data_IF_925193661707
#
_entry.id   IF_925193661707
#
_cell.length_a   1.000
_cell.length_b   1.000
_cell.length_c   1.000
_cell.angle_alpha   90.00
_cell.angle_beta   90.00
_cell.angle_gamma   90.00
#
_symmetry.space_group_name_H-M   'P 1'
#
loop_
_entity.id
_entity.type
_entity.pdbx_description
1 polymer ?
#
# COMPACT_ATOMS: atom_id res chain seq x y z
N UNK A 1 -12.05 5.12 -1.18
CA UNK A 1 -12.43 4.10 -0.59
C UNK A 1 -11.18 3.30 -0.75
N UNK A 2 -9.90 3.43 -0.16
CA UNK A 2 -9.12 2.90 -0.53
C UNK A 2 -9.15 0.61 0.37
N UNK A 3 -9.78 0.18 -0.79
CA UNK A 3 -10.03 -1.27 -0.67
C UNK A 3 -8.78 -2.27 0.08
N UNK A 4 -8.67 -2.45 1.06
CA UNK A 4 -7.84 -3.64 1.13
C UNK A 4 -7.89 -5.42 1.03
N UNK A 5 -7.54 -6.16 0.06
CA UNK A 5 -7.97 -7.38 -0.24
C UNK A 5 -6.66 -7.87 0.46
N UNK A 6 -6.99 -8.85 1.05
CA UNK A 6 -6.04 -9.93 1.45
C UNK A 6 -5.81 -10.68 0.20
N UNK A 7 -4.50 -10.73 -0.40
CA UNK A 7 -4.42 -11.65 -1.56
C UNK A 7 -3.69 -12.57 -0.79
N UNK A 8 -4.28 -13.50 -0.67
CA UNK A 8 -4.75 -14.66 0.61
C UNK A 8 -3.82 -15.76 -0.26
N UNK A 9 -2.92 -15.54 -1.49
CA UNK A 9 -1.99 -16.64 -2.39
C UNK A 9 -0.79 -16.14 -1.54
N UNK A 10 -0.14 -15.42 -0.46
CA UNK A 10 0.47 -14.79 -0.14
C UNK A 10 0.67 -14.40 1.27
N UNK A 11 -0.51 -13.80 1.92
CA UNK A 11 -0.97 -13.42 3.76
C UNK A 11 -0.24 -12.09 3.44
N UNK A 12 -0.33 -11.14 2.54
CA UNK A 12 0.06 -9.84 2.23
C UNK A 12 -1.00 -9.12 2.19
N UNK A 13 -1.17 -8.16 2.87
CA UNK A 13 -2.00 -6.79 2.67
C UNK A 13 -1.72 -5.79 1.62
N UNK A 14 -2.91 -5.76 0.86
CA UNK A 14 -2.67 -5.46 -0.63
C UNK A 14 -3.34 -3.24 -0.08
N UNK A 15 -3.44 -2.65 -0.58
CA UNK A 15 -4.64 -1.26 -0.97
C UNK A 15 -4.91 -1.09 -1.89
N UNK A 16 -5.52 -0.76 -2.35
CA UNK A 16 -6.53 -0.24 -3.59
C UNK A 16 -6.87 1.01 -3.63
N UNK A 17 -6.07 2.28 -4.39
CA UNK A 17 -5.97 3.25 -4.81
C UNK A 17 -7.09 3.66 -5.32
N UNK A 18 -8.11 4.38 -4.93
CA UNK A 18 -9.76 5.01 -6.37
C UNK A 18 -8.34 5.47 -7.29
N UNK A 19 -9.35 5.41 -8.57
CA UNK A 19 -9.17 5.84 -10.14
C UNK A 19 -8.90 7.16 -10.12
N UNK A 20 -9.29 8.00 -9.03
CA UNK A 20 -8.92 9.54 -9.32
C UNK A 20 -7.65 9.99 -9.72
N UNK A 21 -6.81 9.69 -8.81
CA UNK A 21 -5.60 10.17 -8.79
C UNK A 21 -4.61 9.59 -10.23
N UNK A 22 -5.15 8.46 -10.83
CA UNK A 22 -4.52 7.81 -12.10
C UNK A 22 -4.97 8.58 -13.11
N UNK A 23 -6.10 9.11 -13.52
CA UNK A 23 -6.76 10.05 -14.65
C UNK A 23 -5.44 11.26 -14.82
N UNK A 24 -4.79 11.47 -13.95
CA UNK A 24 -3.45 12.90 -13.75
C UNK A 24 -2.60 12.27 -14.25
N UNK A 25 -2.39 10.87 -14.58
CA UNK A 25 -0.98 10.32 -15.07
C UNK A 25 -1.31 9.55 -16.27
N UNK A 26 -1.98 9.92 -17.47
CA UNK A 26 -2.43 9.27 -18.54
C UNK A 26 -1.43 8.24 -19.29
N UNK A 27 0.21 8.48 -19.16
CA UNK A 27 1.28 7.94 -20.01
C UNK A 27 1.85 6.85 -18.86
N UNK A 28 1.16 6.56 -17.56
CA UNK A 28 1.81 5.26 -16.96
C UNK A 28 0.84 4.17 -17.69
N UNK A 29 2.21 3.50 -18.39
CA UNK A 29 1.50 2.38 -19.01
C UNK A 29 0.89 1.48 -17.43
N UNK A 30 -0.10 0.42 -17.99
CA UNK A 30 -0.22 -1.21 -17.15
C UNK A 30 0.91 -1.83 -16.90
N UNK A 31 1.11 -2.59 -15.59
CA UNK A 31 2.58 -3.02 -15.29
C UNK A 31 2.92 -3.17 -13.67
N UNK A 32 3.49 -3.67 -13.25
CA UNK A 32 4.29 -4.06 -11.74
C UNK A 32 5.46 -2.78 -11.67
N UNK A 33 5.07 -1.99 -10.72
CA UNK A 33 6.13 -0.61 -10.08
C UNK A 33 6.95 -1.09 -8.73
N UNK A 34 7.72 -0.06 -8.55
CA UNK A 34 8.18 -0.63 -7.17
C UNK A 34 8.42 0.83 -6.58
N UNK A 35 7.99 0.94 -5.51
CA UNK A 35 8.13 2.60 -4.89
C UNK A 35 8.02 2.58 -3.26
N UNK A 36 7.74 3.78 -2.93
CA UNK A 36 7.35 4.02 -1.40
C UNK A 36 6.56 4.24 -1.07
N UNK A 37 5.48 3.73 -0.25
CA UNK A 37 4.32 4.45 0.91
C UNK A 37 4.61 5.03 2.17
N UNK A 38 3.85 6.32 2.36
CA UNK A 38 3.66 6.61 3.50
C UNK A 38 2.31 5.98 3.96
N UNK A 39 2.28 6.03 5.45
CA UNK A 39 1.18 5.29 5.90
C UNK A 39 1.14 5.65 7.28
N UNK A 40 -0.06 6.00 7.46
CA UNK A 40 -0.56 6.54 9.09
C UNK A 40 -1.11 5.76 9.54
N UNK A 41 -0.15 4.90 10.78
CA UNK A 41 -1.02 3.83 11.45
C UNK A 41 -0.18 3.84 12.72
N UNK A 42 -0.70 3.26 14.06
CA UNK A 42 -0.46 2.79 15.27
C UNK A 42 0.86 2.40 15.39
N UNK A 43 1.78 2.83 15.79
CA UNK A 43 3.16 2.15 15.71
C UNK A 43 3.03 0.29 16.06
N UNK A 44 1.91 -0.32 16.97
CA UNK A 44 1.45 -1.42 17.11
C UNK A 44 0.83 -2.06 16.36
N UNK A 45 0.22 -1.53 14.97
CA UNK A 45 0.21 -2.49 13.74
C UNK A 45 0.92 -2.75 12.98
N UNK A 46 2.40 -2.17 13.05
CA UNK A 46 3.19 -3.10 12.12
C UNK A 46 3.84 -4.26 13.47
N UNK A 47 4.09 -5.73 12.44
CA UNK A 47 4.61 -6.75 13.07
C UNK A 47 6.20 -6.36 13.75
N UNK A 48 6.49 -6.73 14.75
CA UNK A 48 7.48 -6.54 15.44
C UNK A 48 8.88 -7.39 15.24
N UNK A 49 9.20 -7.04 14.06
CA UNK A 49 10.73 -7.96 13.62
C UNK A 49 11.44 -7.94 14.50
N UNK A 50 11.63 -8.84 15.38
CA UNK A 50 12.76 -8.78 16.53
C UNK A 50 14.26 -8.67 15.37
N UNK A 51 14.69 -7.59 15.84
CA UNK A 51 16.31 -7.66 16.04
C UNK A 51 16.84 -6.32 15.80
N UNK A 52 17.34 -6.22 17.22
CA UNK A 52 18.37 -5.46 17.88
C UNK A 52 18.48 -4.14 18.58
N UNK A 53 18.53 -3.49 19.50
CA UNK A 53 19.44 -2.59 20.47
C UNK A 53 18.25 -1.71 21.01
N UNK A 54 17.65 -1.93 22.48
CA UNK A 54 17.71 -1.18 23.60
C UNK A 54 17.67 -0.18 23.74
N UNK A 55 16.24 0.49 24.89
CA UNK A 55 16.06 1.65 25.33
C UNK A 55 14.42 0.76 25.99
N UNK A 56 15.13 1.03 27.69
CA UNK A 56 13.82 0.83 28.45
C UNK A 56 13.14 1.85 28.77
N UNK A 57 11.82 1.78 29.10
CA UNK A 57 11.43 2.11 30.15
C UNK A 57 9.43 1.67 30.24
N UNK A 58 9.47 0.90 30.95
CA UNK A 58 8.64 1.27 31.96
C UNK A 58 6.90 2.11 32.01
N UNK A 59 6.09 1.16 32.06
CA UNK A 59 5.28 1.63 33.22
C UNK A 59 4.15 2.30 32.03
N UNK A 60 2.27 2.07 31.94
CA UNK A 60 0.72 3.01 32.50
C UNK A 60 0.42 3.94 31.88
N UNK A 61 -0.02 3.82 30.77
CA UNK A 61 -1.11 4.16 30.67
C UNK A 61 -2.15 4.09 29.26
N UNK A 62 -3.25 3.96 29.54
CA UNK A 62 -4.17 3.85 28.26
C UNK A 62 -4.37 4.82 27.37
N UNK A 63 -3.64 5.31 26.55
CA UNK A 63 -4.39 6.42 25.77
C UNK A 63 -3.45 5.69 24.48
N UNK A 64 -4.60 5.60 23.58
CA UNK A 64 -4.52 5.40 21.71
C UNK A 64 -3.67 6.07 21.45
N UNK A 65 -2.07 5.66 20.90
CA UNK A 65 -1.03 5.77 20.14
C UNK A 65 -1.72 6.86 19.21
N UNK A 66 -0.85 8.25 19.02
CA UNK A 66 -1.57 8.96 18.07
C UNK A 66 -0.88 8.30 16.96
N UNK A 67 -1.30 7.85 15.84
CA UNK A 67 -1.15 7.42 14.60
C UNK A 67 0.37 8.11 14.09
N UNK A 68 1.19 7.66 13.53
CA UNK A 68 2.62 7.65 12.98
C UNK A 68 3.02 7.14 12.14
N UNK A 69 3.27 8.23 10.85
CA UNK A 69 3.81 8.41 9.57
C UNK A 69 4.78 7.12 9.14
N UNK A 70 4.76 5.88 8.94
CA UNK A 70 5.71 4.82 8.28
C UNK A 70 6.24 5.24 6.94
N UNK A 71 7.16 5.14 6.52
CA UNK A 71 7.19 5.20 4.86
C UNK A 71 7.83 3.77 5.04
N UNK A 72 7.62 3.18 3.79
CA UNK A 72 7.81 1.24 3.80
C UNK A 72 7.71 1.30 2.07
N UNK A 73 8.82 0.40 2.04
CA UNK A 73 8.82 -0.02 0.25
C UNK A 73 7.56 -1.02 0.18
N UNK A 74 7.46 -0.95 -0.97
CA UNK A 74 6.16 -1.45 -1.64
C UNK A 74 6.68 -1.79 -2.78
N UNK A 75 5.73 -2.89 -3.51
CA UNK A 75 5.39 -3.17 -5.11
C UNK A 75 4.14 -2.81 -5.30
N UNK A 76 3.70 -2.31 -6.53
CA UNK A 76 2.46 -2.29 -7.29
C UNK A 76 2.08 -2.48 -8.20
N UNK A 77 0.73 -2.91 -8.58
CA UNK A 77 -0.04 -3.25 -10.00
C UNK A 77 -0.80 -2.51 -10.01
N UNK A 78 -0.73 -1.57 -11.37
CA UNK A 78 -1.57 -0.81 -12.02
C UNK A 78 -2.12 -1.85 -13.27
N UNK A 79 -3.49 -2.02 -12.99
CA UNK A 79 -4.31 -2.70 -14.53
C UNK A 79 -5.57 -2.24 -14.18
N UNK A 80 -6.33 -2.79 -15.72
CA UNK A 80 -8.20 -3.12 -15.82
C UNK A 80 -8.33 -3.30 -14.72
N UNK A 81 -9.52 -2.94 -13.73
CA UNK A 81 -10.48 -3.83 -12.89
C UNK A 81 -11.83 -3.73 -13.73
N UNK A 82 -12.15 -5.47 -13.60
CA UNK A 82 -12.94 -5.81 -14.33
C UNK A 82 -14.60 -5.56 -14.01
N UNK A 83 -14.17 -5.42 -12.78
CA UNK A 83 -15.83 -4.93 -12.15
C UNK A 83 -16.11 -3.38 -12.39
N UNK A 84 -15.94 -2.54 -12.85
CA UNK A 84 -15.77 -1.73 -13.53
C UNK A 84 -15.68 -1.73 -15.39
N UNK A 85 -16.08 -2.97 -15.96
CA UNK A 85 -15.79 -3.23 -17.50
C UNK A 85 -14.75 -2.89 -18.02
N UNK A 86 -13.29 -2.81 -17.38
CA UNK A 86 -12.30 -2.56 -17.22
C UNK A 86 -12.09 -0.57 -18.08
N UNK A 87 -12.89 -0.24 -17.75
CA UNK A 87 -12.72 1.25 -17.94
C UNK A 87 -12.37 1.93 -17.32
N UNK A 88 -11.70 1.73 -16.34
CA UNK A 88 -10.91 2.33 -14.58
C UNK A 88 -10.08 1.43 -14.61
N UNK A 89 -8.94 2.20 -14.70
CA UNK A 89 -7.60 1.55 -14.10
C UNK A 89 -7.45 1.62 -12.34
N UNK A 90 -6.82 0.70 -11.72
CA UNK A 90 -6.74 1.10 -9.96
C UNK A 90 -5.17 0.22 -10.35
N UNK A 91 -4.61 0.53 -8.44
CA UNK A 91 -3.67 0.64 -8.06
C UNK A 91 -3.93 -0.74 -7.33
N UNK A 92 -3.21 -1.72 -7.11
CA UNK A 92 -3.32 -2.76 -6.54
C UNK A 92 -1.87 -2.78 -5.85
N UNK A 93 -1.76 -1.92 -4.12
CA UNK A 93 -0.13 -1.98 -3.25
C UNK A 93 -0.09 -2.95 -2.73
N UNK A 94 1.05 -3.31 -2.39
CA UNK A 94 1.72 -4.47 -1.89
C UNK A 94 2.96 -3.72 -0.99
N UNK A 95 2.79 -3.51 0.46
CA UNK A 95 3.47 -3.09 1.32
C UNK A 95 4.44 -4.41 1.58
N UNK A 96 5.99 -4.00 1.22
CA UNK A 96 6.75 -5.51 1.82
C UNK A 96 7.29 -5.02 3.23
N UNK A 97 6.20 -5.19 3.94
CA UNK A 97 6.08 -5.52 5.62
C UNK A 97 5.31 -5.96 6.18
N UNK A 98 5.33 -6.90 6.97
CA UNK A 98 4.28 -7.42 7.55
C UNK A 98 3.47 -6.61 8.24
N UNK A 99 2.41 -7.20 8.77
CA UNK A 99 1.34 -6.26 9.55
C UNK A 99 0.63 -7.35 10.48
N UNK A 100 0.47 -6.82 11.80
CA UNK A 100 -0.33 -7.74 12.87
C UNK A 100 -1.81 -7.61 12.35
N UNK A 101 -2.53 -6.61 11.66
CA UNK A 101 -3.62 -5.97 12.46
C UNK A 101 -3.77 -5.66 10.83
N UNK A 102 -5.27 -5.21 9.83
CA UNK A 102 -5.55 -4.46 8.56
C UNK A 102 -5.47 -2.83 9.18
N UNK A 103 -5.02 -2.45 7.71
CA UNK A 103 -4.62 -0.71 8.38
C UNK A 103 -6.03 -0.38 7.00
N UNK A 104 -7.24 -0.63 6.85
CA UNK A 104 -8.07 -0.42 6.12
C UNK A 104 -8.78 1.37 6.55
N UNK A 105 -8.35 2.16 5.59
CA UNK A 105 -9.28 3.41 6.06
C UNK A 105 -7.53 4.27 6.25
N UNK A 106 -6.74 3.42 6.72
CA UNK A 106 -5.35 4.33 6.95
C UNK A 106 -5.18 5.17 5.77
N UNK A 107 -4.79 6.58 6.14
CA UNK A 107 -3.86 7.83 5.18
C UNK A 107 -2.52 6.87 4.30
N UNK A 108 -2.88 7.14 3.20
CA UNK A 108 -1.72 6.46 2.24
C UNK A 108 -1.26 7.38 1.72
N UNK A 109 0.11 7.94 0.96
CA UNK A 109 0.40 8.62 0.46
C UNK A 109 1.23 7.53 -1.03
N UNK A 110 1.79 7.36 -2.03
CA UNK A 110 2.42 6.61 -3.18
C UNK A 110 3.44 7.21 -3.47
N UNK A 111 4.62 6.68 -3.64
CA UNK A 111 5.75 7.11 -4.08
C UNK A 111 6.21 6.04 -5.93
N UNK A 112 6.05 6.29 -6.83
CA UNK A 112 6.31 5.20 -7.84
C UNK A 112 7.72 5.54 -8.45
N UNK A 113 8.88 4.54 -7.94
CA UNK A 113 9.74 5.08 -8.83
C UNK A 113 10.85 4.29 -9.84
N UNK A 114 9.43 3.21 -9.85
CA UNK A 114 10.40 2.48 -11.37
C UNK A 114 9.64 1.29 -11.81
N UNK A 115 9.44 1.08 -13.13
CA UNK A 115 9.07 -0.01 -14.02
C UNK A 115 9.34 -1.92 -13.38
N UNK A 116 9.20 -2.71 -13.13
CA UNK A 116 9.07 -3.94 -13.05
C UNK A 116 9.26 -4.90 -14.33
N UNK A 117 8.05 -4.81 -14.91
CA UNK A 117 7.34 -5.69 -15.85
C UNK A 117 6.07 -5.10 -16.46
N UNK A 118 5.97 -5.39 -17.75
CA UNK A 118 3.96 -5.38 -18.28
C UNK A 118 3.27 -6.47 -17.42
N UNK A 119 2.34 -6.44 -17.21
CA UNK A 119 0.66 -7.22 -17.16
C UNK A 119 1.21 -8.78 -18.34
N UNK A 120 1.42 -9.47 -17.40
CA UNK A 120 1.51 -10.73 -17.92
C UNK A 120 -0.07 -11.77 -17.75
N UNK A 121 -0.59 -12.20 -18.79
CA UNK A 121 -1.35 -13.84 -18.60
C UNK A 121 -1.08 -14.62 -17.96
N UNK A 122 -1.17 -15.69 -17.25
CA UNK A 122 -0.71 -16.59 -16.26
C UNK A 122 -1.63 -18.00 -16.91
N UNK A 123 -0.64 -19.17 -17.42
CA UNK A 123 -1.40 -20.53 -17.56
C UNK A 123 -1.68 -21.26 -16.21
N UNK A 124 -1.01 -20.66 -14.82
CA UNK A 124 -0.78 -21.12 -13.95
C UNK A 124 -0.70 -20.56 -12.09
N UNK A 125 -1.45 -20.90 -11.50
CA UNK A 125 -1.16 -19.98 -10.23
C UNK A 125 -0.01 -19.95 -9.73
N UNK A 126 0.80 -20.98 -10.01
CA UNK A 126 2.64 -21.31 -9.69
C UNK A 126 3.14 -20.17 -10.16
N UNK A 127 2.80 -20.36 -11.55
CA UNK A 127 3.48 -18.99 -12.51
C UNK A 127 3.49 -17.86 -11.92
N UNK A 128 2.53 -17.25 -11.28
CA UNK A 128 1.51 -16.00 -10.82
C UNK A 128 2.51 -15.87 -10.10
N UNK A 129 2.59 -16.65 -8.61
CA UNK A 129 3.37 -16.57 -7.54
C UNK A 129 4.76 -16.74 -7.94
N UNK A 130 5.29 -17.25 -8.56
CA UNK A 130 6.56 -16.93 -8.98
C UNK A 130 7.02 -15.75 -9.52
N UNK A 131 6.24 -15.49 -10.31
CA UNK A 131 6.65 -13.97 -10.65
C UNK A 131 5.94 -12.39 -9.88
N UNK A 132 5.17 -12.28 -8.80
CA UNK A 132 4.95 -12.23 -7.69
C UNK A 132 6.14 -12.28 -6.98
N UNK A 133 6.97 -13.02 -6.03
CA UNK A 133 8.03 -13.08 -5.42
C UNK A 133 9.04 -12.31 -5.94
N UNK A 134 9.36 -13.00 -7.27
CA UNK A 134 10.44 -11.79 -8.31
C UNK A 134 10.21 -10.78 -8.10
N UNK A 135 8.87 -9.99 -8.22
CA UNK A 135 8.78 -8.50 -7.98
C UNK A 135 9.12 -8.03 -6.51
N UNK A 136 8.73 -8.92 -5.84
CA UNK A 136 9.25 -8.50 -4.71
C UNK A 136 10.48 -8.37 -4.44
N UNK A 137 11.42 -9.22 -4.61
CA UNK A 137 12.52 -9.04 -4.69
C UNK A 137 13.31 -8.31 -5.84
N UNK A 138 12.67 -7.91 -6.44
CA UNK A 138 13.28 -6.82 -7.28
C UNK A 138 12.87 -5.22 -7.01
N UNK A 139 11.89 -5.27 -6.65
CA UNK A 139 11.91 -4.45 -5.41
C UNK A 139 12.75 -3.60 -4.40
N UNK A 140 12.99 -4.59 -3.57
CA UNK A 140 13.55 -4.59 -2.40
C UNK A 140 14.84 -4.28 -2.16
N UNK A 141 15.61 -4.89 -3.53
CA UNK A 141 17.06 -4.70 -3.96
C UNK A 141 17.11 -3.75 -4.67
N UNK A 142 16.23 -3.32 -5.28
CA UNK A 142 15.81 -1.60 -6.06
C UNK A 142 16.27 -0.35 -5.37
N UNK A 143 15.21 -0.27 -4.46
CA UNK A 143 15.03 0.44 -3.48
C UNK A 143 16.55 0.42 -1.98
N UNK A 144 16.94 -0.91 -1.87
CA UNK A 144 18.54 -0.27 -1.13
C UNK A 144 19.24 0.44 -1.69
N UNK A 145 18.90 0.86 -2.93
CA UNK A 145 20.11 2.16 -3.69
C UNK A 145 20.00 3.24 -3.37
N UNK A 146 21.02 3.58 -3.54
CA UNK A 146 21.65 5.28 -2.03
C UNK A 146 20.75 5.88 -2.68
N UNK A 147 20.49 6.03 -4.19
CA UNK A 147 19.84 7.34 -4.41
C UNK A 147 18.74 7.09 -4.35
N UNK A 148 17.85 6.65 -4.08
CA UNK A 148 16.43 6.58 -3.64
C UNK A 148 15.85 6.42 -2.52
N UNK A 149 16.87 5.73 -1.18
CA UNK A 149 16.98 6.17 -0.21
C UNK A 149 16.92 7.79 0.34
N UNK A 150 18.29 8.07 -0.51
CA UNK A 150 18.74 9.60 -0.40
C UNK A 150 17.48 10.35 -0.68
N UNK A 151 17.06 10.08 -1.57
CA UNK A 151 15.64 11.02 -1.90
C UNK A 151 14.62 11.21 -0.90
N UNK A 152 14.13 9.92 -0.62
CA UNK A 152 13.23 9.74 0.57
C UNK A 152 13.58 10.21 1.67
N UNK A 153 14.91 10.54 1.86
CA UNK A 153 15.63 11.39 3.42
C UNK A 153 15.29 12.52 3.18
N UNK A 154 15.69 13.26 1.75
CA UNK A 154 16.18 14.78 1.79
C UNK A 154 14.58 15.48 1.54
N UNK A 155 14.06 14.31 0.49
CA UNK A 155 12.56 14.86 -0.16
C UNK A 155 10.97 14.38 -0.25
N UNK A 156 11.02 13.43 1.02
CA UNK A 156 10.36 12.76 0.95
C UNK A 156 9.40 13.23 2.37
N UNK A 157 9.34 14.39 2.57
CA UNK A 157 8.28 15.22 3.40
C UNK A 157 6.88 15.08 3.03
N UNK A 158 6.75 14.87 1.71
CA UNK A 158 5.29 15.36 1.19
C UNK A 158 4.64 13.87 1.55
N UNK A 159 5.81 12.47 1.79
CA UNK A 159 5.23 11.18 2.35
C UNK A 159 4.77 11.12 3.87
N UNK A 160 4.99 12.38 4.30
CA UNK A 160 4.36 12.46 5.62
C UNK A 160 3.54 13.35 5.58
N UNK A 161 2.66 14.01 4.51
CA UNK A 161 1.60 14.84 4.84
C UNK A 161 0.09 14.17 4.05
N UNK A 162 -0.31 14.58 5.61
CA UNK A 162 -1.65 13.93 5.40
C UNK A 162 -2.65 14.73 5.58
N UNK A 163 -2.34 15.98 5.08
CA UNK A 163 -3.02 17.19 5.18
C UNK A 163 -3.98 17.23 4.09
N UNK A 164 -4.49 16.47 2.85
CA UNK A 164 -5.49 15.85 2.14
C UNK A 164 -6.40 15.31 3.23
N UNK A 165 -6.45 14.96 4.13
CA UNK A 165 -7.03 13.90 5.04
C UNK A 165 -8.06 15.24 5.86
N UNK A 166 -9.34 14.87 5.57
CA UNK A 166 -10.26 15.64 6.56
C UNK A 166 -11.26 14.64 7.44
N UNK A 167 -11.20 15.50 8.42
CA UNK A 167 -11.65 15.24 9.73
C UNK A 167 -12.56 15.86 10.11
N UNK A 168 -13.36 15.29 11.06
CA UNK A 168 -14.99 15.65 11.51
C UNK A 168 -15.12 16.44 12.95
N UNK A 169 -15.81 16.48 13.58
CA UNK A 169 -15.28 17.41 14.78
C UNK A 169 -15.39 16.92 16.00
N UNK A 170 -15.23 15.74 16.14
CA UNK A 170 -14.62 14.66 16.81
C UNK A 170 -13.18 13.66 16.61
N UNK A 171 -12.39 14.47 15.48
CA UNK A 171 -11.36 14.45 14.98
C UNK A 171 -10.98 12.57 14.30
N UNK A 172 -12.17 12.08 13.89
CA UNK A 172 -12.33 10.94 13.18
C UNK A 172 -11.80 11.07 11.28
N UNK A 173 -11.65 10.29 10.88
CA UNK A 173 -11.02 10.66 9.55
C UNK A 173 -12.59 10.02 8.80
N UNK A 174 -12.65 11.38 7.55
CA UNK A 174 -14.02 11.64 6.92
C UNK A 174 -13.87 10.65 5.75
N UNK A 175 -14.48 10.05 5.64
CA UNK A 175 -14.67 9.02 4.32
C UNK A 175 -15.23 9.55 3.31
N UNK A 176 -15.69 10.39 2.00
CA UNK A 176 -15.96 10.18 0.86
C UNK A 176 -16.84 8.96 0.76
N UNK A 177 -17.86 8.63 0.80
CA UNK A 177 -18.50 7.61 0.01
C UNK A 177 -18.10 7.66 -1.50
N UNK A 178 -17.36 6.82 -2.19
CA UNK A 178 -17.37 6.73 -3.45
C UNK A 178 -18.50 5.78 -3.26
N UNK A 179 -19.13 6.17 -5.06
CA UNK A 179 -20.31 5.36 -5.78
C UNK A 179 -20.12 3.60 -5.89
N UNK A 180 -19.93 2.94 -5.22
CA UNK A 180 -20.01 2.04 -5.05
C UNK A 180 -20.60 1.43 -3.99
N UNK A 181 -21.83 0.15 -4.18
CA UNK A 181 -23.10 -0.31 -3.38
C UNK A 181 -22.16 -1.55 -3.35
N UNK A 182 -21.57 -1.76 -2.30
CA UNK A 182 -20.79 -3.17 -1.90
C UNK A 182 -22.28 -4.19 -1.84
N UNK A 183 -22.57 -5.09 -2.66
CA UNK A 183 -22.88 -6.27 -2.64
C UNK A 183 -21.68 -7.52 -2.53
N UNK A 184 -22.11 -8.03 -1.89
CA UNK A 184 -20.73 -9.14 -1.48
C UNK A 184 -20.40 -9.67 -2.61
N UNK A 185 -19.40 -10.34 -2.95
CA UNK A 185 -18.81 -11.32 -3.95
C UNK A 185 -19.07 -12.91 -3.62
N UNK A 186 -19.91 -13.51 -4.32
CA UNK A 186 -20.03 -14.65 -4.15
C UNK A 186 -18.92 -15.32 -5.05
N UNK A 187 -18.43 -16.03 -3.97
CA UNK A 187 -17.58 -17.06 -5.12
C UNK A 187 -18.30 -17.69 -5.99
N UNK A 188 -18.41 -17.60 -7.29
CA UNK A 188 -18.47 -18.60 -8.21
C UNK A 188 -17.42 -19.93 -8.59
N UNK A 189 -17.90 -21.00 -8.10
CA UNK A 189 -17.06 -22.35 -8.38
C UNK A 189 -16.74 -23.00 -9.71
#
# INVERSE_FOLDING_TARGET
MTQINSCTLLCIPTANIPPSGLSTYPDLSTGVYYGYVGLSVPSSSLANTTSDATTTSTTTRTSEPNPTTHILPSVLSIGYNPFYNNKTRSIEIHILRPFDKDFYGAPLNLLILGFIRPEYDYESLEALIEDIRTDCEVAERSLERSGYKDLVEREGEWLHGFEWVERDAEGKIKYEEGDGEVKGAEVQE
#
